data_IF_718561010898
#
_entry.id   IF_718561010898
#
_cell.length_a   1.000
_cell.length_b   1.000
_cell.length_c   1.000
_cell.angle_alpha   90.00
_cell.angle_beta   90.00
_cell.angle_gamma   90.00
#
_symmetry.space_group_name_H-M   'P 1'
#
loop_
_entity.id
_entity.type
_entity.pdbx_description
1 polymer ?
#
# COMPACT_ATOMS: atom_id res chain seq x y z
N UNK A 1 -23.76 4.07 -24.84
CA UNK A 1 -23.30 2.15 -24.46
C UNK A 1 -22.80 1.74 -22.91
N UNK A 2 -22.19 2.63 -22.77
CA UNK A 2 -21.56 2.46 -21.09
C UNK A 2 -22.93 2.07 -20.50
N UNK A 3 -23.76 3.28 -20.30
CA UNK A 3 -25.20 2.92 -19.11
C UNK A 3 -25.33 1.62 -19.10
N UNK A 4 -25.80 0.95 -20.57
CA UNK A 4 -26.76 -0.29 -20.18
C UNK A 4 -25.44 -1.45 -20.03
N UNK A 5 -23.96 -1.41 -20.13
CA UNK A 5 -23.31 -2.35 -19.67
C UNK A 5 -23.13 -2.49 -18.21
N UNK A 6 -23.15 -1.00 -17.58
CA UNK A 6 -23.04 -0.88 -15.95
C UNK A 6 -24.45 -1.24 -15.80
N UNK A 7 -25.80 -1.59 -16.23
CA UNK A 7 -26.96 -1.76 -15.27
C UNK A 7 -26.92 -3.47 -15.57
N UNK A 8 -26.82 -3.60 -16.62
CA UNK A 8 -26.41 -5.11 -17.34
C UNK A 8 -24.79 -5.81 -16.56
N UNK A 9 -24.28 -5.51 -15.92
CA UNK A 9 -23.17 -5.72 -15.35
C UNK A 9 -22.58 -6.73 -16.60
N UNK A 10 -22.08 -6.06 -17.36
CA UNK A 10 -21.33 -6.29 -18.64
C UNK A 10 -19.63 -6.19 -18.54
N UNK A 11 -19.07 -7.16 -18.97
CA UNK A 11 -17.58 -6.39 -18.86
C UNK A 11 -17.17 -5.28 -19.60
N UNK A 12 -16.66 -4.10 -19.29
CA UNK A 12 -15.55 -3.33 -20.41
C UNK A 12 -14.47 -4.33 -21.20
N UNK A 13 -14.58 -3.21 -22.52
CA UNK A 13 -13.18 -3.44 -22.73
C UNK A 13 -12.03 -2.61 -22.65
N UNK A 14 -10.69 -2.98 -23.13
CA UNK A 14 -9.67 -2.23 -22.96
C UNK A 14 -10.01 -0.71 -23.34
N UNK A 15 -10.32 -0.61 -24.98
CA UNK A 15 -10.69 0.76 -25.11
C UNK A 15 -11.75 1.61 -24.90
N UNK A 16 -13.02 0.90 -24.44
CA UNK A 16 -13.85 1.46 -23.48
C UNK A 16 -13.44 2.17 -22.22
N UNK A 17 -12.81 1.30 -21.56
CA UNK A 17 -11.91 2.02 -20.18
C UNK A 17 -10.86 3.02 -20.13
N UNK A 18 -10.06 2.79 -21.33
CA UNK A 18 -9.21 4.13 -21.72
C UNK A 18 -10.44 5.06 -22.15
N UNK A 19 -11.27 5.11 -22.84
CA UNK A 19 -12.40 5.70 -23.17
C UNK A 19 -12.56 6.98 -22.17
N UNK A 20 -12.76 5.96 -21.28
CA UNK A 20 -13.68 6.76 -19.81
C UNK A 20 -12.78 7.61 -18.79
N UNK A 21 -11.40 7.13 -18.94
CA UNK A 21 -10.43 7.70 -18.29
C UNK A 21 -9.50 8.91 -19.01
N UNK A 22 -10.02 9.32 -20.44
CA UNK A 22 -9.12 9.90 -21.30
C UNK A 22 -8.96 11.34 -20.31
N UNK A 23 -10.34 11.93 -20.01
CA UNK A 23 -9.97 13.03 -19.13
C UNK A 23 -8.77 13.34 -18.06
N UNK A 24 -8.89 12.03 -17.45
CA UNK A 24 -7.82 12.42 -16.13
C UNK A 24 -6.28 11.78 -17.27
N UNK A 25 -6.58 10.75 -18.28
CA UNK A 25 -5.01 10.94 -18.39
C UNK A 25 -4.49 12.44 -18.91
N UNK A 26 -5.42 13.08 -19.30
CA UNK A 26 -4.78 14.77 -20.37
C UNK A 26 -5.17 15.56 -18.92
N UNK A 27 -5.57 15.70 -17.86
CA UNK A 27 -5.61 16.56 -16.60
C UNK A 27 -5.85 15.58 -15.18
N UNK A 28 -4.52 14.93 -15.09
CA UNK A 28 -4.35 14.26 -13.76
C UNK A 28 -5.05 14.74 -12.74
N UNK A 29 -5.54 14.27 -11.73
CA UNK A 29 -5.55 14.57 -10.24
C UNK A 29 -5.17 15.16 -9.16
N UNK A 30 -4.37 16.22 -9.58
CA UNK A 30 -2.61 17.16 -9.11
C UNK A 30 -2.96 18.52 -8.64
N UNK A 31 -2.62 18.71 -7.53
CA UNK A 31 -2.84 20.57 -7.45
C UNK A 31 -1.32 20.53 -8.32
N UNK A 32 -1.84 21.89 -8.88
CA UNK A 32 -0.75 23.13 -9.86
C UNK A 32 0.26 22.91 -9.21
N UNK A 33 0.90 23.36 -8.40
CA UNK A 33 2.37 23.32 -7.74
C UNK A 33 2.58 21.56 -7.75
N UNK A 34 1.84 20.41 -7.80
CA UNK A 34 2.70 19.43 -7.86
C UNK A 34 2.50 18.95 -9.44
N UNK A 35 2.58 19.56 -10.62
CA UNK A 35 2.20 19.60 -11.68
C UNK A 35 3.95 19.77 -12.58
N UNK A 36 4.28 20.67 -11.84
CA UNK A 36 5.29 21.52 -12.30
C UNK A 36 6.41 20.42 -11.78
N UNK A 37 6.38 19.94 -10.23
CA UNK A 37 7.22 19.49 -9.77
C UNK A 37 7.30 17.64 -10.13
N UNK A 38 5.98 17.33 -10.87
CA UNK A 38 6.05 16.21 -11.72
C UNK A 38 6.72 16.11 -12.45
N UNK A 39 6.63 16.94 -13.56
CA UNK A 39 7.23 17.24 -15.05
C UNK A 39 8.40 17.54 -15.09
N UNK A 40 8.92 17.93 -13.87
CA UNK A 40 10.63 18.13 -13.73
C UNK A 40 11.23 17.06 -13.18
N UNK A 41 10.25 15.84 -12.78
CA UNK A 41 11.10 14.50 -12.32
C UNK A 41 11.05 13.82 -13.82
N UNK A 42 12.51 14.02 -14.32
CA UNK A 42 12.68 13.11 -15.20
C UNK A 42 13.38 12.13 -15.29
N UNK A 43 13.10 11.00 -15.52
CA UNK A 43 13.89 9.63 -15.47
C UNK A 43 15.27 9.54 -16.50
N UNK A 44 16.21 8.61 -16.30
CA UNK A 44 17.48 8.29 -16.90
C UNK A 44 17.18 8.37 -18.44
N UNK A 45 16.13 8.20 -19.18
CA UNK A 45 15.49 8.15 -20.11
C UNK A 45 14.92 9.37 -20.82
N UNK A 46 15.10 10.49 -20.08
CA UNK A 46 14.00 11.78 -20.39
C UNK A 46 12.45 11.68 -20.78
N UNK A 47 12.11 10.78 -20.01
CA UNK A 47 10.50 10.65 -19.79
C UNK A 47 10.10 11.18 -18.47
N UNK A 48 9.71 11.67 -18.69
CA UNK A 48 8.86 12.44 -17.67
C UNK A 48 7.73 11.67 -16.38
N UNK A 49 7.90 11.97 -14.61
CA UNK A 49 7.14 10.71 -13.88
C UNK A 49 5.55 10.91 -14.53
N UNK A 50 4.92 12.25 -15.17
CA UNK A 50 3.71 12.04 -15.49
C UNK A 50 3.41 10.99 -16.78
N UNK A 51 4.47 11.14 -18.19
CA UNK A 51 4.59 10.34 -18.80
C UNK A 51 4.63 8.76 -18.39
N UNK A 52 5.14 8.72 -17.61
CA UNK A 52 5.45 7.01 -17.26
C UNK A 52 4.09 6.96 -16.03
N UNK A 53 3.76 7.29 -15.60
CA UNK A 53 2.41 7.55 -14.84
C UNK A 53 1.47 7.01 -15.86
N UNK A 54 1.05 7.67 -16.98
CA UNK A 54 0.19 7.64 -17.71
C UNK A 54 0.48 6.31 -18.72
N UNK A 55 1.45 5.64 -18.74
CA UNK A 55 2.31 3.94 -19.11
C UNK A 55 2.10 3.17 -18.28
N UNK A 56 1.66 3.59 -16.97
CA UNK A 56 1.85 2.42 -16.31
C UNK A 56 0.06 2.72 -15.75
N UNK A 57 -0.56 3.69 -15.84
CA UNK A 57 -1.88 3.72 -15.81
C UNK A 57 -2.91 3.20 -17.01
N UNK A 58 -2.16 2.83 -17.83
CA UNK A 58 -2.81 2.61 -19.05
C UNK A 58 -2.70 1.14 -19.06
N UNK A 59 -0.91 0.01 -18.37
CA UNK A 59 -0.91 -1.28 -18.39
C UNK A 59 -2.39 -1.82 -17.54
N UNK A 60 -2.85 -0.91 -16.18
CA UNK A 60 -3.29 -1.38 -15.11
C UNK A 60 -4.90 -1.34 -15.97
N UNK A 61 -5.38 -0.32 -17.09
CA UNK A 61 -6.56 -0.44 -17.20
C UNK A 61 -6.51 -1.70 -18.42
N UNK A 62 -5.60 -2.36 -19.01
CA UNK A 62 -5.31 -3.25 -19.99
C UNK A 62 -5.99 -4.68 -19.36
N UNK A 63 -5.03 -4.64 -18.37
CA UNK A 63 -4.98 -5.82 -16.96
C UNK A 63 -6.57 -5.65 -16.27
N UNK A 64 -7.42 -4.77 -16.30
CA UNK A 64 -8.65 -4.79 -15.44
C UNK A 64 -9.51 -5.04 -16.37
N UNK A 65 -9.38 -4.72 -17.77
CA UNK A 65 -9.67 -5.52 -19.08
C UNK A 65 -9.91 -6.95 -19.54
N UNK A 66 -8.50 -7.04 -19.21
CA UNK A 66 -8.30 -8.82 -19.28
C UNK A 66 -9.39 -9.59 -18.57
N UNK A 67 -10.16 -9.42 -17.89
CA UNK A 67 -10.63 -10.11 -16.99
C UNK A 67 -12.32 -10.13 -17.46
N UNK A 68 -12.72 -11.70 -17.99
CA UNK A 68 -13.82 -11.95 -18.11
C UNK A 68 -15.29 -11.98 -18.07
N UNK A 69 -15.17 -11.44 -16.69
CA UNK A 69 -16.67 -10.83 -16.10
C UNK A 69 -16.22 -9.21 -15.58
N UNK A 70 -17.54 -8.35 -15.47
CA UNK A 70 -17.78 -7.14 -14.56
C UNK A 70 -17.32 -7.58 -13.23
N UNK A 71 -17.92 -8.62 -12.45
CA UNK A 71 -16.88 -8.61 -10.85
C UNK A 71 -15.68 -9.14 -11.44
N UNK A 72 -14.99 -9.85 -11.98
CA UNK A 72 -13.57 -10.22 -11.91
C UNK A 72 -12.88 -8.99 -12.17
N UNK A 73 -13.47 -8.16 -13.06
CA UNK A 73 -12.63 -6.16 -13.12
C UNK A 73 -13.17 -5.73 -12.28
N UNK A 74 -13.94 -5.51 -11.71
CA UNK A 74 -14.05 -4.91 -10.34
C UNK A 74 -13.11 -5.46 -9.61
N UNK A 75 -12.84 -6.80 -9.19
CA UNK A 75 -12.08 -7.11 -8.13
C UNK A 75 -10.61 -6.88 -8.45
N UNK A 76 -10.46 -7.34 -9.85
CA UNK A 76 -8.92 -6.40 -10.23
C UNK A 76 -8.95 -4.83 -10.14
N UNK A 77 -9.68 -4.42 -10.19
CA UNK A 77 -9.63 -2.87 -9.88
C UNK A 77 -9.70 -2.94 -8.34
N UNK A 78 -10.07 -3.03 -7.72
CA UNK A 78 -9.94 -3.06 -6.28
C UNK A 78 -8.58 -3.37 -5.75
N UNK A 79 -8.43 -4.82 -6.12
CA UNK A 79 -6.85 -5.16 -5.85
C UNK A 79 -5.75 -4.02 -6.28
N UNK A 80 -5.64 -3.31 -7.23
CA UNK A 80 -5.04 -2.57 -7.81
C UNK A 80 -4.79 -1.37 -7.01
N UNK A 81 -6.16 -0.85 -6.67
CA UNK A 81 -6.66 0.69 -5.34
C UNK A 81 -5.74 0.62 -4.37
N UNK A 82 -5.75 -1.20 -3.71
CA UNK A 82 -5.42 -1.19 -2.55
C UNK A 82 -3.68 -1.22 -2.74
N UNK A 83 -3.02 -1.74 -3.36
CA UNK A 83 -1.95 -1.64 -3.97
C UNK A 83 -1.60 -0.48 -3.81
N UNK A 84 -2.08 0.43 -4.56
CA UNK A 84 -1.41 2.15 -5.10
C UNK A 84 -1.96 2.76 -3.83
N UNK A 85 -2.61 2.56 -2.89
CA UNK A 85 -2.65 3.24 -1.41
C UNK A 85 -1.70 2.54 -0.81
N UNK A 86 -1.32 1.70 -0.91
CA UNK A 86 -0.59 1.00 0.47
C UNK A 86 0.68 1.41 0.01
N UNK A 87 1.34 1.95 -1.26
CA UNK A 87 2.57 2.90 -1.63
C UNK A 87 2.15 4.38 -0.95
N UNK A 88 1.03 4.84 -0.66
CA UNK A 88 0.46 5.77 -0.34
C UNK A 88 1.33 6.02 1.28
N UNK A 89 0.68 4.55 1.57
CA UNK A 89 1.21 4.72 3.22
C UNK A 89 2.64 4.23 3.62
N UNK A 90 2.83 3.37 2.91
CA UNK A 90 4.66 3.08 3.12
C UNK A 90 5.41 4.34 2.78
N UNK A 91 4.81 5.78 1.80
CA UNK A 91 5.59 7.25 1.74
C UNK A 91 4.75 7.48 2.96
N UNK A 92 3.88 7.77 3.44
CA UNK A 92 3.23 8.12 4.78
C UNK A 92 4.04 8.41 5.89
N UNK A 93 4.39 6.64 5.94
CA UNK A 93 5.08 6.12 7.33
C UNK A 93 6.60 6.04 7.67
N UNK A 94 6.90 6.64 6.31
CA UNK A 94 8.65 6.65 6.08
C UNK A 94 8.98 8.29 6.06
N UNK A 95 7.87 8.93 5.36
CA UNK A 95 8.41 10.06 4.66
C UNK A 95 9.31 10.97 5.90
N UNK A 96 9.20 10.97 6.91
CA UNK A 96 10.20 11.67 8.00
C UNK A 96 11.42 11.32 8.52
N UNK A 97 11.85 9.52 8.09
CA UNK A 97 12.79 8.67 8.32
C UNK A 97 13.61 9.26 7.53
N UNK A 98 15.11 9.73 8.17
CA UNK A 98 15.94 9.90 6.91
C UNK A 98 16.64 8.50 6.98
N UNK A 99 17.23 8.36 7.88
CA UNK A 99 17.87 6.49 7.40
C UNK A 99 17.13 5.64 6.88
N UNK A 100 17.92 4.94 5.58
CA UNK A 100 17.47 3.50 4.98
C UNK A 100 17.39 2.75 5.91
N UNK A 101 18.09 2.43 6.20
CA UNK A 101 18.28 1.36 7.58
C UNK A 101 17.21 0.90 8.50
N UNK A 102 16.45 1.95 8.42
CA UNK A 102 15.06 1.85 9.59
C UNK A 102 13.77 1.21 8.57
N UNK A 103 13.67 1.40 7.12
CA UNK A 103 12.77 1.17 6.50
C UNK A 103 13.18 0.55 4.79
N UNK A 104 13.74 0.66 4.34
CA UNK A 104 14.64 -0.05 3.39
C UNK A 104 13.62 -1.73 3.19
N UNK A 105 14.09 -1.85 4.68
CA UNK A 105 13.16 -3.51 3.76
C UNK A 105 11.86 -3.98 3.18
N UNK A 106 11.44 -3.08 3.78
CA UNK A 106 9.53 -2.86 3.31
C UNK A 106 9.77 -2.77 1.69
N UNK A 107 10.76 -2.22 1.10
CA UNK A 107 10.53 -2.37 -0.49
C UNK A 107 12.18 -2.56 -0.77
N UNK A 108 13.03 -3.37 -0.18
CA UNK A 108 14.40 -4.32 -0.65
C UNK A 108 14.35 -4.96 -1.48
N UNK A 109 12.85 -5.92 -1.99
CA UNK A 109 12.59 -7.02 -2.61
C UNK A 109 12.42 -6.67 -4.17
N UNK A 110 11.95 -5.12 -4.50
CA UNK A 110 11.41 -4.84 -5.18
C UNK A 110 12.68 -4.61 -6.56
N UNK A 111 12.91 -4.72 -7.73
CA UNK A 111 13.48 -5.18 -8.70
C UNK A 111 14.16 -3.57 -9.45
N UNK A 112 13.41 -3.06 -9.40
CA UNK A 112 13.40 -1.31 -9.69
C UNK A 112 13.86 -0.57 -8.68
N UNK A 113 13.98 -1.15 -7.70
CA UNK A 113 15.28 -0.05 -6.28
C UNK A 113 16.59 -0.74 -6.02
N UNK A 114 16.53 -2.36 -6.24
CA UNK A 114 18.00 -3.32 -6.43
C UNK A 114 18.60 -1.96 -7.85
N UNK A 115 18.37 -1.85 -8.59
CA UNK A 115 18.67 -1.00 -9.43
C UNK A 115 19.31 0.07 -9.64
N UNK A 116 18.91 0.52 -8.30
CA UNK A 116 19.46 1.89 -8.01
C UNK A 116 20.23 2.10 -6.37
N UNK A 117 21.60 2.79 -6.31
CA UNK A 117 21.85 3.37 -4.95
C UNK A 117 21.21 3.76 -4.11
N UNK A 118 21.04 2.80 -2.97
CA UNK A 118 20.43 3.25 -1.85
C UNK A 118 20.00 4.70 -1.28
N UNK A 119 20.82 5.63 -1.50
CA UNK A 119 20.78 7.16 -1.46
C UNK A 119 19.86 7.99 -2.83
N UNK A 120 19.39 7.13 -2.58
CA UNK A 120 18.23 7.25 -4.02
C UNK A 120 17.14 7.25 -3.51
N UNK A 121 16.73 5.33 -2.93
CA UNK A 121 15.58 5.06 -2.64
C UNK A 121 14.13 6.47 -2.38
N UNK A 122 14.54 6.82 -1.55
CA UNK A 122 13.79 7.96 -1.22
C UNK A 122 13.46 8.80 -1.86
N UNK A 123 13.59 9.32 -3.11
CA UNK A 123 13.34 9.76 -4.50
C UNK A 123 12.66 9.20 -4.98
N UNK A 124 12.82 7.76 -5.27
CA UNK A 124 11.99 6.74 -6.19
C UNK A 124 10.98 6.14 -4.99
N UNK A 125 10.47 6.12 -3.59
CA UNK A 125 9.43 5.81 -3.10
C UNK A 125 8.49 7.31 -3.25
N UNK A 126 9.24 8.25 -3.06
CA UNK A 126 8.35 9.75 -3.43
C UNK A 126 7.56 9.76 -4.80
N UNK A 127 8.48 9.20 -5.73
CA UNK A 127 7.80 8.95 -7.74
C UNK A 127 6.94 8.14 -7.44
N UNK A 128 6.81 7.13 -6.69
CA UNK A 128 5.62 5.73 -6.13
C UNK A 128 4.73 6.25 -5.35
N UNK A 129 4.69 7.22 -5.05
CA UNK A 129 3.68 7.90 -3.72
C UNK A 129 2.74 8.62 -4.89
N UNK A 130 3.45 9.93 -5.46
CA UNK A 130 2.72 10.44 -6.26
C UNK A 130 1.96 9.84 -7.52
N UNK A 131 2.79 8.63 -8.17
CA UNK A 131 2.19 7.50 -8.70
C UNK A 131 0.89 7.31 -8.18
N UNK A 132 1.24 6.23 -7.35
CA UNK A 132 0.27 5.33 -5.80
C UNK A 132 -1.36 6.26 -5.66
N UNK A 133 -1.15 7.81 -5.52
CA UNK A 133 -2.12 8.50 -5.33
C UNK A 133 -3.05 9.16 -6.56
N UNK A 134 -2.58 8.94 -7.95
CA UNK A 134 -3.15 9.39 -9.03
C UNK A 134 -3.90 8.58 -9.67
N UNK A 135 -3.00 6.78 -9.59
CA UNK A 135 -3.65 6.20 -9.77
C UNK A 135 -5.13 5.60 -8.86
N UNK A 136 -4.89 5.49 -7.65
CA UNK A 136 -5.96 5.24 -7.03
C UNK A 136 -7.01 6.28 -6.80
N UNK A 137 -7.02 7.71 -6.66
CA UNK A 137 -7.73 8.74 -7.95
C UNK A 137 -8.46 8.06 -8.77
N UNK A 138 -8.15 7.97 -9.66
CA UNK A 138 -8.53 7.86 -11.17
C UNK A 138 -9.34 6.30 -11.46
N UNK A 139 -8.71 5.05 -10.60
CA UNK A 139 -9.40 3.57 -10.59
C UNK A 139 -10.36 3.99 -9.34
N UNK A 140 -10.40 4.88 -8.78
CA UNK A 140 -11.60 4.89 -7.34
C UNK A 140 -12.86 5.62 -8.19
N UNK A 141 -12.57 6.82 -9.00
CA UNK A 141 -13.64 7.80 -9.67
C UNK A 141 -14.20 6.25 -11.02
N UNK A 142 -13.64 5.42 -11.75
CA UNK A 142 -13.90 4.64 -12.84
C UNK A 142 -14.43 3.56 -11.78
N UNK A 143 -14.64 3.09 -10.59
CA UNK A 143 -14.59 2.32 -9.66
C UNK A 143 -16.38 2.48 -8.77
N UNK A 144 -16.38 4.07 -8.82
CA UNK A 144 -17.78 4.71 -8.28
C UNK A 144 -18.52 4.74 -9.23
N UNK A 145 -18.57 4.81 -10.55
CA UNK A 145 -19.17 5.18 -11.58
C UNK A 145 -19.16 4.34 -12.43
N UNK A 146 -18.49 3.15 -12.53
CA UNK A 146 -19.12 1.43 -13.19
C UNK A 146 -18.63 0.37 -12.66
N UNK A 147 -18.53 0.49 -11.70
CA UNK A 147 -18.21 -0.98 -10.78
C UNK A 147 -18.87 -0.72 -9.76
N UNK A 148 -19.92 0.14 -8.98
CA UNK A 148 -20.73 0.22 -7.86
C UNK A 148 -19.83 0.18 -6.35
N UNK A 149 -18.89 1.11 -6.70
CA UNK A 149 -18.45 1.21 -5.19
C UNK A 149 -18.75 2.59 -5.05
N UNK A 150 -19.59 1.99 -3.68
CA UNK A 150 -20.40 3.14 -2.66
C UNK A 150 -19.32 3.69 -1.44
N UNK A 151 -20.13 4.36 -0.81
CA UNK A 151 -19.09 4.50 0.56
C UNK A 151 -18.75 3.95 1.54
N UNK A 152 -19.58 2.61 1.39
CA UNK A 152 -19.41 1.53 2.59
C UNK A 152 -17.88 1.02 1.75
N UNK A 153 -17.60 0.62 0.66
CA UNK A 153 -16.11 0.20 -0.21
C UNK A 153 -15.40 0.93 -0.04
N UNK A 154 -15.56 2.67 -0.19
CA UNK A 154 -14.94 3.11 0.29
C UNK A 154 -14.19 3.40 1.57
N UNK A 155 -15.00 3.26 2.80
CA UNK A 155 -14.73 2.94 4.12
C UNK A 155 -13.84 1.65 4.66
N UNK A 156 -14.30 0.29 3.81
CA UNK A 156 -13.38 -0.92 3.92
C UNK A 156 -11.71 -0.34 3.74
N UNK A 157 -11.80 0.12 2.36
CA UNK A 157 -10.32 0.94 1.53
C UNK A 157 -9.38 1.70 2.72
N UNK A 158 -10.12 2.44 3.34
CA UNK A 158 -9.75 3.50 4.63
C UNK A 158 -9.16 2.75 5.65
N UNK A 159 -10.14 1.91 6.10
CA UNK A 159 -9.92 1.23 7.08
C UNK A 159 -8.67 0.27 7.06
N UNK A 160 -8.76 -0.65 5.83
CA UNK A 160 -7.68 -1.16 5.75
C UNK A 160 -6.33 -0.55 5.27
N UNK A 161 -6.23 0.81 4.89
CA UNK A 161 -5.18 1.74 4.97
C UNK A 161 -4.76 1.80 6.29
N UNK A 162 -5.89 2.30 7.21
CA UNK A 162 -5.87 2.67 8.80
C UNK A 162 -4.71 1.60 9.54
N UNK A 163 -5.53 0.26 9.01
CA UNK A 163 -4.94 -1.08 10.07
C UNK A 163 -3.28 -1.05 9.02
N UNK A 164 -3.47 -1.08 8.12
CA UNK A 164 -1.72 -1.22 7.28
C UNK A 164 -0.84 0.10 7.84
N UNK A 165 -0.82 0.81 8.02
CA UNK A 165 -0.32 1.72 8.92
C UNK A 165 0.18 1.99 10.08
N UNK A 166 -0.69 1.35 10.61
CA UNK A 166 -0.71 1.31 12.44
C UNK A 166 0.16 0.02 12.43
N UNK A 167 0.46 -1.28 11.21
CA UNK A 167 1.52 -1.91 11.25
C UNK A 167 2.85 -1.60 11.23
N UNK A 168 2.57 -0.72 9.86
CA UNK A 168 3.90 0.15 9.61
C UNK A 168 4.87 0.92 10.58
N UNK A 169 3.50 1.61 11.53
CA UNK A 169 4.13 2.72 12.51
C UNK A 169 4.97 1.84 13.73
N UNK A 170 3.76 0.75 13.69
CA UNK A 170 5.19 0.20 15.11
C UNK A 170 6.02 -0.50 14.12
N UNK A 171 6.48 -0.98 13.31
CA UNK A 171 7.51 -1.36 13.16
C UNK A 171 9.00 -0.48 12.61
N UNK A 172 8.39 0.87 12.30
CA UNK A 172 9.29 1.84 12.13
C UNK A 172 9.69 2.24 13.14
N UNK A 173 9.22 2.83 14.02
CA UNK A 173 9.12 2.98 15.43
C UNK A 173 10.31 2.33 16.24
N UNK A 174 10.03 1.13 16.42
CA UNK A 174 10.67 0.18 16.68
C UNK A 174 12.32 0.48 16.43
N UNK A 175 12.51 0.57 14.66
CA UNK A 175 13.67 0.47 14.35
C UNK A 175 14.39 1.46 14.22
N UNK A 176 13.41 2.87 14.58
CA UNK A 176 14.15 4.12 14.82
C UNK A 176 14.61 4.22 16.53
N UNK A 177 13.79 3.59 17.49
CA UNK A 177 14.40 3.86 18.64
C UNK A 177 15.70 2.98 18.48
N UNK A 178 16.18 1.15 18.35
CA UNK A 178 16.95 1.13 17.89
C UNK A 178 18.20 1.72 17.19
N UNK A 179 18.30 2.81 16.35
CA UNK A 179 18.73 3.20 15.72
C UNK A 179 19.07 4.18 16.30
N UNK A 180 18.62 5.34 17.33
CA UNK A 180 18.57 6.16 17.90
C UNK A 180 19.58 6.15 19.21
N UNK A 181 19.48 4.69 19.82
CA UNK A 181 20.67 3.98 20.92
C UNK A 181 21.83 3.70 20.16
N UNK A 182 21.83 3.33 18.82
CA UNK A 182 22.97 3.27 18.24
C UNK A 182 23.85 4.42 17.84
N UNK A 183 23.18 5.33 17.35
CA UNK A 183 23.74 6.59 17.54
C UNK A 183 23.66 7.22 18.52
N UNK A 184 23.71 6.53 19.86
CA UNK A 184 23.86 7.58 21.27
C UNK A 184 25.26 6.59 21.89
N UNK A 185 25.31 5.40 21.71
CA UNK A 185 26.32 4.46 22.15
C UNK A 185 25.71 3.60 22.90
N UNK A 186 24.85 2.99 23.08
CA UNK A 186 24.02 2.37 24.04
C UNK A 186 23.94 0.94 23.24
N UNK A 187 24.58 0.51 22.84
CA UNK A 187 24.97 -0.94 22.32
C UNK A 187 24.02 -2.17 23.29
N UNK A 188 24.21 -2.28 24.31
CA UNK A 188 23.34 -3.39 24.78
C UNK A 188 22.04 -3.05 24.69
N UNK A 189 21.31 -1.65 25.39
CA UNK A 189 19.97 -1.57 24.91
C UNK A 189 19.59 -1.87 23.83
N UNK A 190 20.31 -1.41 22.62
CA UNK A 190 20.16 -1.41 20.94
C UNK A 190 19.88 -2.54 20.77
N UNK A 191 20.75 -3.77 21.37
CA UNK A 191 21.22 -5.15 21.18
C UNK A 191 19.59 -5.85 21.66
N UNK A 192 19.41 -5.49 22.78
CA UNK A 192 18.17 -5.95 23.45
C UNK A 192 17.18 -5.83 23.55
N UNK A 193 16.43 -4.58 22.48
CA UNK A 193 15.41 -4.01 21.72
C UNK A 193 15.51 -4.39 20.12
N UNK A 194 16.30 -4.75 19.82
CA UNK A 194 16.37 -5.92 18.21
C UNK A 194 16.28 -6.89 19.07
N UNK A 195 16.68 -7.89 19.67
CA UNK A 195 16.01 -9.45 20.26
C UNK A 195 14.55 -9.12 20.54
N UNK A 196 14.45 -8.58 21.39
CA UNK A 196 12.78 -8.27 21.01
C UNK A 196 11.74 -7.88 19.90
N UNK A 197 12.57 -7.08 18.96
CA UNK A 197 12.09 -6.79 17.85
C UNK A 197 12.06 -8.02 17.17
N UNK A 198 13.20 -8.82 16.60
CA UNK A 198 13.21 -10.21 15.81
C UNK A 198 12.55 -10.96 16.29
N UNK A 199 12.49 -11.63 17.90
CA UNK A 199 11.79 -13.04 18.46
C UNK A 199 10.17 -12.70 18.89
N UNK A 200 9.78 -11.16 19.02
CA UNK A 200 8.72 -11.46 19.36
C UNK A 200 7.76 -10.24 18.43
N UNK A 201 8.07 -9.17 18.13
CA UNK A 201 7.60 -8.04 17.66
C UNK A 201 7.34 -8.42 16.13
N UNK A 202 8.46 -9.07 15.22
CA UNK A 202 8.53 -9.52 13.58
C UNK A 202 7.60 -10.62 13.74
N UNK A 203 7.53 -11.61 14.27
CA UNK A 203 6.65 -12.62 14.20
C UNK A 203 4.68 -12.38 14.35
N UNK A 204 4.71 -11.28 15.32
CA UNK A 204 3.13 -10.56 15.70
C UNK A 204 3.06 -9.57 14.22
N UNK A 205 3.94 -9.21 13.55
CA UNK A 205 3.61 -8.27 12.57
C UNK A 205 3.69 -9.15 11.30
N UNK A 206 4.10 -10.09 11.25
CA UNK A 206 4.05 -10.94 10.25
C UNK A 206 2.55 -11.62 10.04
N UNK A 207 2.29 -11.94 11.27
CA UNK A 207 1.06 -12.07 11.51
C UNK A 207 -0.61 -11.39 11.45
N UNK A 208 -0.05 -10.22 11.42
CA UNK A 208 -0.60 -8.78 11.25
C UNK A 208 -1.15 -8.54 9.71
N UNK A 209 0.14 -8.93 9.11
CA UNK A 209 0.29 -9.05 7.28
C UNK A 209 -0.89 -9.67 6.99
N UNK A 210 -0.71 -10.91 7.80
CA UNK A 210 -1.90 -12.39 7.12
C UNK A 210 -3.23 -11.81 7.16
N UNK A 211 -3.11 -11.18 8.21
CA UNK A 211 -4.90 -10.31 8.50
C UNK A 211 -5.69 -9.36 7.29
N UNK A 212 -4.26 -8.30 7.23
CA UNK A 212 -4.55 -7.35 6.33
C UNK A 212 -4.74 -7.97 4.76
N UNK A 213 -3.91 -9.48 4.57
CA UNK A 213 -4.17 -9.75 3.16
C UNK A 213 -5.40 -10.36 2.74
N UNK A 214 -5.91 -10.87 4.42
CA UNK A 214 -7.38 -11.48 4.39
C UNK A 214 -8.51 -10.27 4.07
N UNK A 215 -8.26 -9.21 5.00
CA UNK A 215 -9.12 -7.91 4.57
C UNK A 215 -9.44 -8.02 2.92
N UNK A 216 -7.62 -7.69 2.39
CA UNK A 216 -7.66 -7.05 1.28
C UNK A 216 -8.25 -8.12 0.19
N UNK A 217 -8.14 -9.12 0.61
CA UNK A 217 -9.00 -10.16 -0.44
C UNK A 217 -10.47 -10.04 -0.31
N UNK A 218 -11.13 -10.22 0.65
CA UNK A 218 -12.37 -9.74 1.50
C UNK A 218 -12.98 -8.05 0.81
N UNK A 219 -12.31 -7.44 0.79
CA UNK A 219 -12.41 -6.06 -0.24
C UNK A 219 -12.87 -6.37 -1.44
N UNK A 220 -11.82 -7.19 -2.01
CA UNK A 220 -11.73 -7.20 -3.73
C UNK A 220 -12.84 -8.03 -3.99
N UNK A 221 -13.21 -9.02 -3.46
CA UNK A 221 -14.02 -9.92 -3.92
C UNK A 221 -15.55 -10.23 -3.22
N UNK A 222 -15.72 -9.59 -2.15
CA UNK A 222 -17.11 -9.39 -1.38
C UNK A 222 -17.01 -8.27 -0.59
N UNK A 223 -17.80 -8.37 0.55
CA UNK A 223 -17.60 -7.60 1.72
C UNK A 223 -16.74 -7.91 3.06
N UNK A 224 -16.26 -6.93 3.25
CA UNK A 224 -15.64 -7.19 4.68
C UNK A 224 -16.04 -8.09 5.79
N UNK A 225 -15.90 -8.98 6.29
CA UNK A 225 -16.37 -10.14 7.28
C UNK A 225 -15.78 -9.82 8.32
N UNK A 226 -16.46 -8.48 9.17
CA UNK A 226 -16.37 -8.29 10.49
C UNK A 226 -16.07 -9.13 11.93
N UNK A 227 -17.16 -10.52 11.85
CA UNK A 227 -16.91 -11.10 12.92
C UNK A 227 -15.54 -12.41 12.46
N UNK A 228 -15.37 -12.76 10.83
CA UNK A 228 -13.89 -13.13 10.44
C UNK A 228 -13.23 -12.44 11.23
N UNK A 229 -13.08 -10.86 11.14
CA UNK A 229 -11.85 -10.00 11.20
C UNK A 229 -11.30 -10.29 12.71
N UNK A 230 -12.34 -10.19 13.50
CA UNK A 230 -12.95 -10.23 14.78
C UNK A 230 -11.89 -11.50 15.42
N UNK A 231 -11.97 -12.44 14.89
CA UNK A 231 -12.11 -13.69 15.50
C UNK A 231 -10.53 -14.09 15.33
N UNK A 232 -10.05 -13.45 13.84
CA UNK A 232 -8.41 -13.64 13.68
C UNK A 232 -7.35 -12.67 14.89
N UNK A 233 -7.99 -11.20 15.19
CA UNK A 233 -8.12 -10.55 16.35
C UNK A 233 -7.52 -10.48 17.41
N UNK A 234 -9.08 -11.51 17.90
CA UNK A 234 -8.61 -12.04 19.50
C UNK A 234 -7.32 -13.29 19.36
N UNK A 235 -7.60 -14.26 18.33
CA UNK A 235 -6.48 -14.95 18.44
C UNK A 235 -5.39 -14.66 18.34
N UNK A 236 -5.07 -13.39 17.66
CA UNK A 236 -3.37 -12.57 17.98
C UNK A 236 -3.25 -12.29 19.07
N UNK A 237 -4.47 -11.25 20.00
CA UNK A 237 -4.12 -11.07 21.26
C UNK A 237 -3.94 -12.02 22.46
N UNK A 238 -4.68 -12.93 21.94
CA UNK A 238 -4.13 -14.32 23.20
C UNK A 238 -2.70 -15.18 22.67
N UNK A 239 -2.15 -14.86 21.60
CA UNK A 239 -1.14 -15.32 21.33
C UNK A 239 -0.48 -14.32 21.86
N UNK A 240 -0.34 -13.04 22.18
CA UNK A 240 1.06 -11.85 22.31
C UNK A 240 0.72 -11.80 23.91
N UNK A 241 -0.31 -12.25 24.30
CA UNK A 241 -0.33 -12.15 26.07
C UNK A 241 0.18 -13.69 26.16
N UNK A 242 0.47 -14.71 25.43
CA UNK A 242 0.98 -15.62 25.82
C UNK A 242 2.88 -15.53 25.82
N UNK A 243 3.04 -15.01 24.68
CA UNK A 243 4.76 -14.62 24.31
C UNK A 243 4.84 -13.69 25.76
N UNK A 244 4.75 -12.73 26.10
CA UNK A 244 4.87 -11.85 27.06
C UNK A 244 5.24 -12.47 28.50
N UNK A 245 3.92 -13.79 28.65
CA UNK A 245 4.14 -14.27 29.58
C UNK A 245 5.64 -15.22 30.14
N UNK A 246 5.62 -15.30 28.72
CA UNK A 246 6.95 -16.05 28.40
C UNK A 246 8.17 -15.25 28.58
N UNK A 247 8.35 -14.01 28.48
CA UNK A 247 8.76 -13.06 28.44
C UNK A 247 9.36 -12.73 29.61
N UNK A 248 8.04 -12.51 30.66
CA UNK A 248 8.35 -12.02 31.92
C UNK A 248 8.69 -13.13 32.84
N UNK A 249 8.53 -14.23 32.70
CA UNK A 249 9.15 -15.66 33.54
C UNK A 249 10.68 -15.65 32.94
N UNK A 250 11.00 -15.04 31.35
CA UNK A 250 12.92 -15.12 31.51
C UNK A 250 13.55 -14.57 31.91
N UNK A 251 13.11 -13.36 32.28
CA UNK A 251 13.38 -12.18 32.93
C UNK A 251 13.60 -12.42 34.74
N UNK A 252 12.92 -13.21 35.08
CA UNK A 252 12.65 -12.76 36.95
C UNK A 252 13.37 -14.56 37.01
N UNK A 253 14.20 -14.95 36.04
CA UNK A 253 14.31 -16.40 36.27
C UNK A 253 15.83 -16.59 36.07
#
# INVERSE_FOLDING_TARGET
>A
MSFLKRMLKRPFTSAELHAMVAHHLTKPPLPEAMYEAAATMVGKRGVSLLDHWRSMFSIQLDEIAGEKTWQGQRAKLLKIVLLEEGWTDIFRCTNEISSPDVWAHLVAELDFLQAVPREHWKGLVLQRYIMGLLNAACLMELGIKNYGIDSLKKLEIRLHGEYYREILNLDLQIGQMIREMIDNYDDEDALSAAGLKDDIINPIIAEQYKVLALVAEQIANSRVDIESVKGKMAALDAKSLFKKGDIERAFWS
#
